data_IF_223253604588
#
_entry.id   IF_223253604588
#
_cell.length_a   1.000
_cell.length_b   1.000
_cell.length_c   1.000
_cell.angle_alpha   90.00
_cell.angle_beta   90.00
_cell.angle_gamma   90.00
#
_symmetry.space_group_name_H-M   'P 1'
#
loop_
_entity.id
_entity.type
_entity.pdbx_description
1 polymer ?
#
# COMPACT_ATOMS: atom_id res chain seq x y z
N UNK A 1 3.40 -11.76 41.32
CA UNK A 1 3.11 -10.86 40.53
C UNK A 1 4.12 -9.59 40.58
N UNK A 2 4.89 -9.19 39.65
CA UNK A 2 5.85 -8.32 39.95
C UNK A 2 4.76 -6.99 39.44
N UNK A 3 4.30 -5.74 40.26
CA UNK A 3 3.47 -4.92 39.65
C UNK A 3 4.30 -4.13 38.66
N UNK A 4 3.93 -3.67 37.41
CA UNK A 4 4.19 -2.70 36.09
C UNK A 4 4.77 -1.41 37.32
N UNK A 5 6.01 -0.55 37.47
CA UNK A 5 6.30 0.34 37.85
C UNK A 5 5.13 1.45 36.88
N UNK A 6 5.35 2.57 37.47
CA UNK A 6 4.82 3.94 37.00
C UNK A 6 4.93 3.98 35.32
N UNK A 7 6.48 4.29 35.80
CA UNK A 7 7.08 4.73 34.17
C UNK A 7 7.04 3.64 33.27
N UNK A 8 6.44 2.53 33.45
CA UNK A 8 6.78 1.28 32.76
C UNK A 8 5.44 1.42 31.95
N UNK A 9 4.37 1.84 32.91
CA UNK A 9 2.99 1.67 32.40
C UNK A 9 2.70 2.97 31.77
N UNK A 10 3.19 4.31 32.12
CA UNK A 10 3.07 5.31 30.95
C UNK A 10 3.77 4.78 29.41
N UNK A 11 4.93 4.40 29.76
CA UNK A 11 5.91 4.44 28.17
C UNK A 11 5.07 3.45 27.07
N UNK A 12 4.37 2.16 28.20
CA UNK A 12 3.45 1.31 27.57
C UNK A 12 2.25 2.00 26.98
N UNK A 13 1.81 2.47 27.58
CA UNK A 13 0.13 3.44 26.90
C UNK A 13 0.67 4.35 25.69
N UNK A 14 1.88 4.81 25.71
CA UNK A 14 2.22 6.11 24.73
C UNK A 14 2.78 5.39 23.98
N UNK A 15 3.33 3.90 23.57
CA UNK A 15 3.58 2.86 22.81
C UNK A 15 2.12 2.54 22.16
N UNK A 16 1.46 2.20 22.87
CA UNK A 16 -0.21 1.73 22.11
C UNK A 16 -0.26 2.95 21.80
N UNK A 17 -0.25 3.76 22.15
CA UNK A 17 -1.74 5.07 21.41
C UNK A 17 -1.05 5.18 20.04
N UNK A 18 1.07 5.41 20.15
CA UNK A 18 1.21 5.40 18.60
C UNK A 18 1.02 4.29 17.85
N UNK A 19 1.14 3.15 18.37
CA UNK A 19 0.74 1.86 17.64
C UNK A 19 -0.23 1.72 16.75
N UNK A 20 -1.68 2.17 17.48
CA UNK A 20 -3.09 2.50 16.91
C UNK A 20 -3.42 3.58 16.40
N UNK A 21 -3.00 4.62 16.33
CA UNK A 21 -3.17 5.69 15.32
C UNK A 21 -2.03 5.19 14.04
N UNK A 22 -0.99 4.53 14.38
CA UNK A 22 -0.40 4.22 12.95
C UNK A 22 -1.17 3.06 11.92
N UNK A 23 -1.95 2.43 12.76
CA UNK A 23 -2.51 1.11 12.49
C UNK A 23 -4.10 1.70 11.59
N UNK A 24 -4.48 2.88 12.22
CA UNK A 24 -5.37 3.12 11.88
C UNK A 24 -5.56 3.85 10.10
N UNK A 25 -4.36 4.54 10.18
CA UNK A 25 -3.92 4.91 9.07
C UNK A 25 -3.43 3.70 7.92
N UNK A 26 -2.75 3.19 8.24
CA UNK A 26 -2.67 2.05 7.48
C UNK A 26 -3.88 1.26 6.85
N UNK A 27 -4.59 1.02 7.57
CA UNK A 27 -5.51 0.83 7.24
C UNK A 27 -6.27 1.49 6.26
N UNK A 28 -6.87 2.81 6.70
CA UNK A 28 -7.04 3.58 5.54
C UNK A 28 -6.26 3.69 4.05
N UNK A 29 -5.19 4.12 4.53
CA UNK A 29 -4.09 3.58 3.08
C UNK A 29 -4.22 2.45 2.31
N UNK A 30 -4.75 0.96 3.05
CA UNK A 30 -4.77 0.11 2.50
C UNK A 30 -5.87 -0.04 2.06
N UNK A 31 -6.66 0.42 2.40
CA UNK A 31 -8.53 0.62 1.85
C UNK A 31 -8.17 1.47 0.84
N UNK A 32 -7.37 2.60 0.43
CA UNK A 32 -7.51 3.37 -0.64
C UNK A 32 -6.70 2.87 -1.80
N UNK A 33 -5.91 2.27 -1.57
CA UNK A 33 -5.17 1.08 -2.22
C UNK A 33 -5.71 0.10 -3.20
N UNK A 34 -5.71 -0.35 -1.93
CA UNK A 34 -7.32 -1.71 -2.99
C UNK A 34 -7.96 -1.42 -3.74
N UNK A 35 -8.95 -0.07 -3.30
CA UNK A 35 -10.04 0.42 -4.10
C UNK A 35 -9.48 0.88 -5.39
N UNK A 36 -7.68 1.65 -5.74
CA UNK A 36 -7.15 1.67 -6.92
C UNK A 36 -6.71 0.40 -7.85
N UNK A 37 -6.23 -0.68 -7.02
CA UNK A 37 -6.26 -1.39 -7.62
C UNK A 37 -7.53 -2.11 -8.47
N UNK A 38 -8.55 -1.97 -7.95
CA UNK A 38 -10.00 -2.71 -8.27
C UNK A 38 -10.31 -1.61 -9.06
N UNK A 39 -10.18 -0.58 -9.13
CA UNK A 39 -10.70 0.45 -10.42
C UNK A 39 -9.20 -0.20 -11.68
N UNK A 40 -8.43 0.23 -11.35
CA UNK A 40 -7.50 -0.42 -12.50
C UNK A 40 -7.60 -1.89 -13.40
N UNK A 41 -7.85 -2.68 -12.51
CA UNK A 41 -8.18 -3.93 -12.72
C UNK A 41 -9.48 -3.92 -13.83
N UNK A 42 -10.70 -3.04 -13.45
CA UNK A 42 -11.56 -3.09 -14.90
C UNK A 42 -11.32 -1.97 -16.30
N UNK A 43 -10.22 -1.66 -15.53
CA UNK A 43 -9.73 -0.49 -16.80
C UNK A 43 -9.10 -1.43 -18.03
N UNK A 44 -7.99 -2.25 -17.29
CA UNK A 44 -7.18 -3.09 -18.02
C UNK A 44 -8.00 -4.19 -18.82
N UNK A 45 -7.40 -4.74 -19.96
CA UNK A 45 -7.99 -5.80 -20.49
C UNK A 45 -7.04 -7.27 -20.28
N UNK A 46 -7.47 -8.05 -20.69
CA UNK A 46 -6.65 -9.25 -20.19
C UNK A 46 -4.94 -9.36 -21.13
N UNK A 47 -4.40 -9.72 -20.71
CA UNK A 47 -3.22 -10.04 -22.01
C UNK A 47 -2.91 -8.64 -21.88
N UNK A 48 -2.43 -7.69 -21.27
CA UNK A 48 -1.87 -6.25 -21.85
C UNK A 48 -0.06 -5.74 -21.45
N UNK A 49 0.45 -5.30 -22.28
CA UNK A 49 1.64 -4.91 -21.88
C UNK A 49 2.00 -3.76 -22.77
N UNK A 50 1.95 -2.36 -21.43
CA UNK A 50 2.10 -1.34 -22.14
C UNK A 50 3.07 -0.07 -21.27
N UNK A 51 3.80 0.64 -21.84
CA UNK A 51 4.54 2.09 -21.36
C UNK A 51 3.40 2.86 -20.90
N UNK A 52 3.71 3.57 -19.59
CA UNK A 52 2.95 4.67 -19.49
C UNK A 52 3.74 5.70 -18.58
N UNK A 53 3.48 7.10 -18.39
CA UNK A 53 3.89 7.94 -17.98
C UNK A 53 3.08 8.68 -16.83
N UNK A 54 3.82 8.69 -15.76
CA UNK A 54 3.14 9.41 -13.91
C UNK A 54 4.42 10.28 -13.88
N UNK A 55 3.92 11.37 -13.51
CA UNK A 55 4.91 12.11 -12.90
C UNK A 55 6.51 12.11 -13.17
N UNK A 56 6.09 12.24 -14.60
CA UNK A 56 7.75 12.31 -15.55
C UNK A 56 8.87 11.44 -15.41
N UNK A 57 8.16 10.09 -14.49
CA UNK A 57 8.73 8.88 -14.54
C UNK A 57 7.96 7.46 -15.29
N UNK A 58 8.89 6.54 -15.93
CA UNK A 58 7.93 5.94 -17.30
C UNK A 58 7.81 4.17 -16.02
N UNK A 59 6.48 3.55 -16.05
CA UNK A 59 6.19 2.46 -16.04
C UNK A 59 5.70 1.35 -17.01
N UNK A 60 6.44 0.42 -16.86
CA UNK A 60 5.66 -0.59 -17.56
C UNK A 60 4.31 -1.57 -16.58
N UNK A 61 3.52 -1.33 -17.13
CA UNK A 61 2.47 -2.38 -16.82
C UNK A 61 1.86 -3.42 -17.88
N UNK A 62 2.04 -4.75 -16.73
CA UNK A 62 1.43 -5.96 -17.59
C UNK A 62 0.35 -6.31 -17.09
N UNK A 63 -0.48 -6.94 -17.48
CA UNK A 63 -1.88 -7.62 -16.84
C UNK A 63 -1.77 -9.07 -17.56
N UNK A 64 -2.08 -10.06 -17.21
CA UNK A 64 -2.13 -11.62 -17.24
C UNK A 64 -4.10 -11.75 -17.39
N UNK A 65 -4.36 -12.87 -18.03
CA UNK A 65 -5.45 -13.43 -17.81
C UNK A 65 -6.72 -13.55 -16.92
N UNK A 66 -6.33 -13.56 -15.55
CA UNK A 66 -6.80 -13.49 -14.61
C UNK A 66 -7.20 -12.27 -14.43
N UNK A 67 -6.84 -11.13 -15.01
CA UNK A 67 -6.32 -9.80 -14.39
C UNK A 67 -5.50 -9.50 -13.60
N UNK A 68 -4.73 -10.18 -12.84
CA UNK A 68 -3.69 -9.71 -12.10
C UNK A 68 -2.59 -8.63 -12.89
N UNK A 69 -2.58 -7.59 -12.31
CA UNK A 69 -1.24 -7.31 -12.91
C UNK A 69 -0.14 -6.79 -12.25
N UNK A 70 0.50 -6.33 -12.65
CA UNK A 70 2.04 -5.65 -11.87
C UNK A 70 2.35 -4.47 -12.93
N UNK A 71 3.10 -3.61 -12.34
CA UNK A 71 3.56 -1.97 -12.21
C UNK A 71 4.74 -1.78 -11.84
N UNK A 72 5.88 -1.51 -12.80
CA UNK A 72 7.51 -1.74 -12.43
C UNK A 72 7.75 -0.26 -12.72
N UNK A 73 8.73 0.65 -12.36
CA UNK A 73 9.35 1.54 -12.51
C UNK A 73 10.32 0.89 -14.13
N UNK A 74 10.30 1.54 -15.03
CA UNK A 74 11.45 1.41 -15.80
C UNK A 74 12.42 2.62 -16.34
N UNK A 75 13.89 2.55 -16.55
CA UNK A 75 14.74 3.26 -16.82
C UNK A 75 14.29 3.87 -18.23
N UNK A 76 13.94 5.27 -18.43
CA UNK A 76 13.87 5.88 -19.83
C UNK A 76 14.96 5.67 -20.53
N UNK A 77 15.26 5.11 -21.92
CA UNK A 77 16.29 4.97 -22.53
C UNK A 77 16.71 6.85 -23.29
#
# INVERSE_FOLDING_TARGET
MQSLDIEKRVGISLAVGRYLRSADRFNDASRDFTGACRSLRKQLGSEQRFVVQVDFKHYLVTSDRDGNFDVEPIASL
#
